data_IF_897370762260
#
_entry.id   IF_897370762260
#
_cell.length_a   1.000
_cell.length_b   1.000
_cell.length_c   1.000
_cell.angle_alpha   90.00
_cell.angle_beta   90.00
_cell.angle_gamma   90.00
#
_symmetry.space_group_name_H-M   'P 1'
#
loop_
_entity.id
_entity.type
_entity.pdbx_description
1 polymer ?
#
# COMPACT_ATOMS: atom_id res chain seq x y z
N UNK A 1 12.70 -35.64 1.15
CA UNK A 1 11.92 -34.50 0.11
C UNK A 1 12.55 -33.20 1.32
N UNK A 2 13.96 -32.59 0.63
CA UNK A 2 14.12 -31.10 1.59
C UNK A 2 13.60 -29.78 0.81
N UNK A 3 12.81 -29.07 1.98
CA UNK A 3 11.80 -27.87 1.40
C UNK A 3 12.96 -27.32 0.80
N UNK A 4 13.19 -26.66 -0.56
CA UNK A 4 14.02 -25.94 -0.94
C UNK A 4 13.36 -24.49 -1.21
N UNK A 5 13.53 -23.31 -0.46
CA UNK A 5 13.16 -21.97 -0.64
C UNK A 5 13.24 -21.08 -1.81
N UNK A 6 11.29 -20.28 -1.97
CA UNK A 6 11.37 -20.06 -3.43
C UNK A 6 12.16 -18.39 -3.26
N UNK A 7 12.77 -18.45 -2.87
CA UNK A 7 13.09 -17.00 -2.18
C UNK A 7 14.67 -16.76 -1.88
N UNK A 8 15.34 -16.06 -2.10
CA UNK A 8 17.13 -15.47 -1.95
C UNK A 8 16.86 -14.31 -1.01
N UNK A 9 17.43 -14.87 0.26
CA UNK A 9 17.66 -13.42 1.23
C UNK A 9 19.25 -13.32 1.39
N UNK A 10 19.29 -11.53 1.30
CA UNK A 10 20.29 -11.33 0.76
C UNK A 10 21.31 -11.52 2.35
N UNK A 11 22.74 -10.94 2.40
CA UNK A 11 23.32 -11.28 3.95
C UNK A 11 22.81 -10.24 4.43
N UNK A 12 22.67 -9.23 4.08
CA UNK A 12 21.80 -7.98 4.79
C UNK A 12 21.21 -8.28 6.10
N UNK A 13 20.20 -9.38 5.29
CA UNK A 13 19.07 -9.39 6.59
C UNK A 13 19.28 -9.90 7.43
N UNK A 14 20.52 -10.99 7.69
CA UNK A 14 20.94 -11.69 8.56
C UNK A 14 22.30 -10.70 9.80
N UNK A 15 22.79 -9.85 8.80
CA UNK A 15 23.43 -8.83 9.63
C UNK A 15 22.14 -7.85 10.38
N UNK A 16 21.49 -7.48 9.99
CA UNK A 16 20.69 -6.52 10.28
C UNK A 16 20.08 -7.44 11.62
N UNK A 17 19.59 -8.05 11.97
CA UNK A 17 19.15 -9.14 12.62
C UNK A 17 20.54 -9.07 14.06
N UNK A 18 21.21 -9.19 13.43
CA UNK A 18 22.63 -9.33 14.28
C UNK A 18 23.07 -8.50 14.99
N UNK A 19 22.88 -7.38 14.11
CA UNK A 19 22.98 -5.60 14.47
C UNK A 19 21.96 -5.28 16.38
N UNK A 20 20.89 -5.39 15.73
CA UNK A 20 19.44 -5.62 16.85
C UNK A 20 20.03 -5.93 18.47
N UNK A 21 20.66 -7.62 18.11
CA UNK A 21 21.11 -8.22 19.27
C UNK A 21 22.40 -8.01 19.41
N UNK A 22 22.77 -7.25 19.18
CA UNK A 22 24.33 -6.79 19.28
C UNK A 22 24.04 -5.24 19.98
N UNK A 23 22.89 -4.38 19.40
CA UNK A 23 22.43 -2.78 19.88
C UNK A 23 23.28 -2.34 19.33
N UNK A 24 23.99 -2.74 17.43
CA UNK A 24 24.83 -1.73 16.93
C UNK A 24 24.18 -1.00 16.06
N UNK A 25 24.10 0.30 15.68
CA UNK A 25 23.49 0.67 14.64
C UNK A 25 24.56 0.58 12.91
N UNK A 26 23.97 1.02 12.03
CA UNK A 26 24.42 0.59 10.28
C UNK A 26 25.90 1.31 10.49
N UNK A 27 25.85 2.76 10.89
CA UNK A 27 27.00 3.75 10.87
C UNK A 27 28.58 2.95 11.39
N UNK A 28 27.70 2.58 13.07
CA UNK A 28 28.71 1.93 13.57
C UNK A 28 29.58 0.54 13.05
N UNK A 29 27.97 -0.19 12.21
CA UNK A 29 28.99 -1.34 11.92
C UNK A 29 29.53 -1.26 10.88
N UNK A 30 29.00 0.18 9.86
CA UNK A 30 30.37 0.27 8.77
C UNK A 30 31.32 0.77 8.74
N UNK A 31 31.48 0.94 10.25
CA UNK A 31 33.06 1.70 10.57
C UNK A 31 33.88 0.39 11.16
N UNK A 32 33.42 -0.10 12.43
CA UNK A 32 33.95 -1.26 12.88
C UNK A 32 34.25 -2.61 11.53
N UNK A 33 33.77 -2.58 10.53
CA UNK A 33 34.34 -3.35 9.71
C UNK A 33 35.13 -3.07 8.82
N UNK A 34 35.17 -1.62 8.80
CA UNK A 34 36.41 -0.86 7.91
C UNK A 34 35.73 -1.00 6.57
N UNK A 35 34.55 -0.47 6.28
CA UNK A 35 33.82 -0.20 4.86
C UNK A 35 33.39 0.96 4.91
N UNK A 36 33.32 1.84 3.73
CA UNK A 36 32.43 2.94 3.32
C UNK A 36 30.67 2.75 3.15
N UNK A 37 30.28 3.70 3.47
CA UNK A 37 28.85 3.72 3.53
C UNK A 37 27.71 3.00 2.25
N UNK A 38 28.85 3.34 0.87
CA UNK A 38 28.43 2.52 -0.23
C UNK A 38 28.89 1.66 -0.28
N UNK A 39 29.77 0.90 0.52
CA UNK A 39 30.04 -0.35 0.14
C UNK A 39 28.93 -1.13 1.19
N UNK A 40 28.93 -0.79 2.04
CA UNK A 40 27.99 -0.90 3.32
C UNK A 40 26.47 -1.10 2.70
N UNK A 41 26.40 -0.35 2.25
CA UNK A 41 24.75 -0.51 1.53
C UNK A 41 24.92 -1.69 0.47
N UNK A 42 25.61 -1.91 -0.50
CA UNK A 42 25.80 -2.83 -1.66
C UNK A 42 26.41 -4.14 -0.70
N UNK A 43 26.87 -4.31 0.97
CA UNK A 43 26.88 -5.60 1.49
C UNK A 43 24.72 -5.73 1.94
N UNK A 44 24.33 -4.36 2.55
CA UNK A 44 23.43 -5.22 2.73
C UNK A 44 21.98 -5.55 1.56
N UNK A 45 22.32 -4.86 0.54
CA UNK A 45 22.05 -5.42 -0.60
C UNK A 45 22.38 -6.47 -1.42
N UNK A 46 23.37 -7.59 -0.46
CA UNK A 46 23.86 -8.54 -1.13
C UNK A 46 24.82 -8.47 -2.09
N UNK A 47 25.08 -7.18 -2.85
CA UNK A 47 25.95 -6.77 -3.91
C UNK A 47 27.40 -6.97 -3.45
N UNK A 48 27.67 -7.16 -2.55
CA UNK A 48 29.17 -6.72 -2.19
C UNK A 48 29.97 -8.35 -1.61
N UNK A 49 30.56 -8.87 -1.96
CA UNK A 49 30.89 -10.30 -1.80
C UNK A 49 31.08 -10.53 -0.52
N UNK A 50 31.35 -11.21 0.55
CA UNK A 50 31.81 -11.81 2.15
C UNK A 50 33.31 -12.26 1.75
N UNK A 51 34.26 -11.83 1.09
CA UNK A 51 35.69 -11.82 1.35
C UNK A 51 36.05 -12.72 2.54
N UNK A 52 37.49 -13.29 2.81
CA UNK A 52 37.81 -13.69 4.07
C UNK A 52 38.18 -12.64 4.93
N UNK A 53 38.51 -11.70 4.68
CA UNK A 53 38.51 -10.50 5.57
C UNK A 53 37.40 -9.49 6.00
N UNK A 54 36.25 -9.92 5.36
CA UNK A 54 35.07 -9.06 5.59
C UNK A 54 33.83 -10.37 6.56
N UNK A 55 34.74 -11.44 6.30
CA UNK A 55 33.82 -12.84 6.88
C UNK A 55 34.82 -12.62 8.52
N UNK A 56 35.88 -12.59 8.07
CA UNK A 56 36.20 -12.04 9.72
C UNK A 56 36.07 -10.59 10.56
N UNK A 57 36.03 -9.77 9.70
CA UNK A 57 35.21 -8.71 10.52
C UNK A 57 33.91 -8.47 11.21
N UNK A 58 33.35 -9.60 10.28
CA UNK A 58 31.57 -9.36 10.71
C UNK A 58 31.39 -10.54 12.08
N UNK A 59 32.21 -11.43 12.17
CA UNK A 59 32.72 -11.81 13.13
C UNK A 59 33.10 -11.89 14.29
N UNK A 60 34.29 -10.97 14.50
CA UNK A 60 34.71 -9.92 15.49
C UNK A 60 33.81 -9.13 15.94
N UNK A 61 32.91 -8.40 15.16
CA UNK A 61 32.25 -7.24 15.60
C UNK A 61 30.36 -8.00 15.62
N UNK A 62 29.70 -8.58 15.28
CA UNK A 62 28.25 -9.84 15.12
C UNK A 62 28.71 -10.94 15.46
N UNK A 63 29.61 -11.34 16.28
CA UNK A 63 29.92 -12.74 16.42
C UNK A 63 29.69 -14.03 15.17
N UNK A 64 29.39 -15.16 15.45
CA UNK A 64 29.59 -16.20 14.55
C UNK A 64 30.36 -16.22 14.22
N UNK A 65 30.82 -17.57 13.38
CA UNK A 65 32.28 -18.12 12.82
C UNK A 65 31.95 -17.06 11.43
N UNK A 66 33.45 -17.06 10.74
CA UNK A 66 33.52 -16.67 9.45
C UNK A 66 33.23 -17.73 8.03
N UNK A 67 32.96 -18.61 8.78
CA UNK A 67 32.76 -19.89 7.73
C UNK A 67 31.30 -19.49 7.68
N UNK A 68 30.71 -19.24 8.64
CA UNK A 68 29.41 -19.24 8.75
C UNK A 68 28.81 -18.13 7.60
N UNK A 69 29.53 -16.75 7.95
CA UNK A 69 29.15 -15.26 6.84
C UNK A 69 29.46 -16.07 5.71
N UNK A 70 30.16 -16.48 5.31
CA UNK A 70 30.79 -16.78 3.99
C UNK A 70 29.96 -17.89 3.36
N UNK A 71 29.34 -18.98 4.54
CA UNK A 71 28.14 -19.99 3.90
C UNK A 71 26.96 -19.53 3.57
N UNK A 72 26.50 -18.22 4.74
CA UNK A 72 25.32 -17.29 4.22
C UNK A 72 25.56 -16.79 2.81
N UNK A 73 26.77 -16.41 2.05
CA UNK A 73 26.74 -15.55 1.23
C UNK A 73 26.90 -16.61 0.23
N UNK A 74 27.59 -17.48 0.41
CA UNK A 74 27.30 -18.69 -0.50
C UNK A 74 26.44 -19.30 -1.10
N UNK A 75 25.12 -19.41 0.09
CA UNK A 75 23.80 -19.94 -0.17
C UNK A 75 22.98 -18.93 -0.81
N UNK A 76 23.21 -17.66 -0.48
CA UNK A 76 22.56 -16.91 -0.86
C UNK A 76 22.74 -16.28 -2.59
N UNK A 77 23.73 -16.57 -2.93
CA UNK A 77 24.20 -16.67 -4.26
C UNK A 77 23.83 -17.59 -4.94
N UNK A 78 23.74 -18.97 -4.73
CA UNK A 78 23.49 -20.28 -4.88
C UNK A 78 21.77 -19.93 -4.64
N UNK A 79 21.02 -19.87 -4.36
CA UNK A 79 19.69 -19.49 -4.62
C UNK A 79 19.36 -18.13 -5.73
N UNK A 80 19.90 -17.58 -5.86
CA UNK A 80 20.27 -16.12 -6.63
C UNK A 80 20.04 -17.08 -8.26
N UNK A 81 21.18 -17.91 -8.35
CA UNK A 81 21.69 -18.13 -9.51
C UNK A 81 20.28 -19.42 -10.12
N UNK A 82 19.80 -19.69 -9.02
CA UNK A 82 18.41 -21.38 -9.04
C UNK A 82 17.47 -20.46 -9.47
N UNK A 83 17.05 -19.16 -8.52
CA UNK A 83 16.39 -18.47 -9.46
C UNK A 83 16.25 -17.45 -10.56
N UNK A 84 17.70 -17.20 -11.21
CA UNK A 84 17.64 -16.35 -12.49
C UNK A 84 17.49 -18.31 -13.27
N UNK A 85 17.86 -19.28 -13.13
CA UNK A 85 17.82 -20.38 -14.07
C UNK A 85 16.35 -20.75 -14.22
N UNK A 86 15.65 -20.76 -12.83
CA UNK A 86 14.13 -20.66 -13.11
C UNK A 86 13.57 -19.43 -13.95
N UNK A 87 13.69 -18.18 -13.30
CA UNK A 87 13.39 -16.83 -14.70
C UNK A 87 13.71 -16.87 -15.86
N UNK A 88 15.20 -17.95 -16.26
CA UNK A 88 15.58 -18.10 -17.74
C UNK A 88 14.57 -18.92 -18.22
N UNK A 89 13.72 -20.10 -17.42
CA UNK A 89 12.95 -20.64 -18.36
C UNK A 89 11.30 -20.14 -18.26
N UNK A 90 11.06 -19.20 -17.31
CA UNK A 90 9.45 -18.23 -17.78
C UNK A 90 9.84 -17.57 -18.72
N UNK A 91 8.78 -18.07 -19.64
CA UNK A 91 8.61 -17.38 -21.28
C UNK A 91 7.27 -15.97 -20.75
N UNK A 92 8.13 -15.22 -20.99
CA UNK A 92 7.31 -13.84 -20.96
C UNK A 92 5.93 -13.49 -21.18
N UNK A 93 5.61 -14.72 -22.32
CA UNK A 93 4.59 -14.97 -23.06
C UNK A 93 3.12 -15.79 -21.61
N UNK A 94 4.05 -16.60 -21.25
CA UNK A 94 3.45 -17.28 -19.79
C UNK A 94 2.95 -16.24 -19.09
N UNK A 95 4.04 -15.55 -18.50
CA UNK A 95 4.01 -14.79 -17.83
C UNK A 95 2.86 -14.06 -17.15
N UNK A 96 2.84 -13.19 -18.50
CA UNK A 96 1.76 -12.23 -18.90
C UNK A 96 0.26 -12.74 -19.21
N UNK A 97 0.47 -13.86 -18.76
CA UNK A 97 -1.08 -14.89 -19.17
C UNK A 97 -1.83 -14.50 -17.62
N UNK A 98 -0.70 -14.36 -16.49
CA UNK A 98 -1.38 -14.21 -15.22
C UNK A 98 -2.27 -12.86 -15.13
N UNK A 99 -2.06 -11.80 -15.64
CA UNK A 99 -1.93 -10.88 -15.71
C UNK A 99 -3.61 -10.52 -15.96
N UNK A 100 -4.74 -9.55 -15.48
CA UNK A 100 -6.41 -9.56 -16.38
C UNK A 100 -5.78 -8.33 -17.47
N UNK A 101 -5.21 -9.09 -18.24
CA UNK A 101 -5.21 -8.34 -19.81
C UNK A 101 -6.10 -7.86 -19.91
N UNK A 102 -7.78 -7.73 -20.26
CA UNK A 102 -9.04 -7.43 -20.66
C UNK A 102 -8.80 -6.04 -19.94
N UNK A 103 -9.10 -6.50 -18.39
CA UNK A 103 -9.56 -5.39 -17.43
C UNK A 103 -8.60 -4.33 -17.71
N UNK A 104 -7.36 -4.58 -18.01
CA UNK A 104 -6.11 -3.66 -18.21
C UNK A 104 -6.05 -2.77 -19.47
N UNK A 105 -6.90 -3.31 -20.51
CA UNK A 105 -6.61 -2.57 -22.00
C UNK A 105 -8.44 -1.86 -21.66
N UNK A 106 -9.08 -2.34 -21.23
CA UNK A 106 -10.28 -1.79 -20.50
C UNK A 106 -10.68 -0.52 -20.13
N UNK A 107 -9.31 -0.56 -19.15
CA UNK A 107 -8.91 0.72 -18.23
C UNK A 107 -8.30 1.56 -18.62
N UNK A 108 -7.92 1.13 -19.86
CA UNK A 108 -6.86 2.53 -20.84
C UNK A 108 -5.09 2.02 -20.31
N UNK A 109 -4.93 0.98 -19.62
CA UNK A 109 -3.38 1.16 -18.55
C UNK A 109 -2.65 -0.30 -19.86
N UNK A 110 -3.24 -0.31 -20.84
CA UNK A 110 -2.60 -1.18 -22.19
C UNK A 110 -3.11 -0.51 -23.14
N UNK A 111 -2.96 -0.76 -24.78
CA UNK A 111 -3.50 -0.56 -25.48
C UNK A 111 -4.51 -1.22 -26.40
N UNK A 112 -5.12 -0.75 -27.09
CA UNK A 112 -6.70 -1.77 -27.55
C UNK A 112 -5.91 -2.81 -28.03
N UNK A 113 -5.34 -2.33 -29.24
CA UNK A 113 -4.79 -3.27 -30.03
C UNK A 113 -2.60 -3.57 -29.74
N UNK A 114 -3.19 -4.79 -28.86
CA UNK A 114 -1.98 -5.52 -28.83
C UNK A 114 -1.55 -6.63 -29.33
N UNK A 115 -1.05 -7.24 -30.39
CA UNK A 115 -0.13 -8.10 -31.04
C UNK A 115 -0.28 -9.50 -30.00
N UNK A 116 -0.72 -10.49 -29.45
CA UNK A 116 -0.32 -10.99 -28.64
C UNK A 116 1.14 -11.29 -28.18
N UNK A 117 1.53 -12.07 -29.01
CA UNK A 117 3.41 -11.40 -28.95
C UNK A 117 3.62 -10.81 -27.80
N UNK A 118 3.24 -9.73 -27.90
CA UNK A 118 3.61 -8.19 -27.13
C UNK A 118 3.21 -7.87 -25.90
N UNK A 119 2.00 -8.61 -25.22
CA UNK A 119 1.40 -7.79 -24.29
C UNK A 119 2.54 -7.91 -23.07
N UNK A 120 3.15 -9.14 -23.03
CA UNK A 120 4.28 -9.01 -21.58
C UNK A 120 5.44 -7.68 -21.90
N UNK A 121 5.93 -7.13 -23.05
CA UNK A 121 6.60 -5.96 -23.26
C UNK A 121 5.41 -5.02 -23.50
N UNK A 122 4.11 -4.71 -23.02
CA UNK A 122 3.70 -3.82 -22.85
C UNK A 122 3.27 -3.72 -21.43
N UNK A 123 2.81 -5.02 -20.58
CA UNK A 123 3.14 -5.25 -19.41
C UNK A 123 4.12 -4.76 -18.53
N UNK A 124 5.45 -4.76 -19.12
CA UNK A 124 6.86 -4.64 -18.34
C UNK A 124 6.78 -2.93 -18.54
N UNK A 125 6.30 -2.53 -19.45
CA UNK A 125 6.11 -0.92 -20.03
C UNK A 125 5.21 -0.26 -19.10
N UNK A 126 4.24 -0.86 -18.96
CA UNK A 126 3.06 -0.41 -17.68
C UNK A 126 3.70 -0.15 -16.90
N UNK A 127 4.35 -1.14 -16.29
CA UNK A 127 5.50 -1.53 -14.57
C UNK A 127 6.44 -0.69 -14.91
N UNK A 128 7.14 0.15 -15.78
CA UNK A 128 8.33 0.94 -15.92
C UNK A 128 9.63 -0.20 -15.51
N UNK A 129 9.41 -1.47 -16.21
CA UNK A 129 10.14 -2.52 -16.23
C UNK A 129 10.90 -2.62 -17.42
N UNK A 130 12.45 -3.08 -17.65
CA UNK A 130 13.05 -3.20 -18.93
C UNK A 130 12.94 -4.98 -19.45
N UNK A 131 12.53 -5.59 -18.39
CA UNK A 131 12.63 -6.65 -18.45
C UNK A 131 11.74 -7.81 -17.79
N UNK A 132 11.41 -8.83 -17.29
CA UNK A 132 11.32 -9.64 -16.12
C UNK A 132 12.25 -9.78 -15.14
N UNK A 133 13.52 -8.94 -15.17
CA UNK A 133 14.67 -9.47 -13.98
C UNK A 133 14.06 -8.47 -12.97
N UNK A 134 14.60 -7.19 -14.06
CA UNK A 134 13.90 -5.60 -13.27
C UNK A 134 12.39 -6.01 -12.49
N UNK A 135 11.37 -6.26 -13.31
CA UNK A 135 10.28 -6.79 -12.83
C UNK A 135 10.16 -7.33 -11.62
N UNK A 136 11.14 -8.67 -11.25
CA UNK A 136 11.23 -9.52 -10.15
C UNK A 136 11.76 -8.43 -9.00
N UNK A 137 13.31 -7.43 -9.80
CA UNK A 137 14.33 -7.26 -8.29
C UNK A 137 13.12 -6.06 -7.73
N UNK A 138 12.39 -5.42 -8.51
CA UNK A 138 11.49 -4.06 -8.53
C UNK A 138 9.99 -4.83 -7.39
N UNK A 139 9.43 -5.75 -7.72
CA UNK A 139 8.43 -5.97 -7.09
C UNK A 139 8.70 -7.41 -6.35
N UNK A 140 9.73 -8.14 -6.17
CA UNK A 140 10.23 -8.96 -4.78
C UNK A 140 11.24 -8.40 -4.14
N UNK A 141 10.93 -7.37 -3.68
CA UNK A 141 11.98 -6.52 -2.93
C UNK A 141 11.70 -5.29 -2.62
N UNK A 142 10.69 -4.80 -2.83
CA UNK A 142 9.85 -3.27 -2.77
C UNK A 142 8.58 -3.18 -2.05
N UNK A 143 7.51 -2.49 -2.80
CA UNK A 143 5.99 -2.30 -2.00
C UNK A 143 5.34 -3.58 -2.57
N UNK A 144 5.64 -4.01 -3.40
CA UNK A 144 5.36 -5.09 -4.09
C UNK A 144 5.22 -6.47 -3.11
N UNK A 145 6.75 -6.42 -2.38
CA UNK A 145 7.01 -7.77 -1.63
C UNK A 145 6.00 -7.82 0.01
N UNK A 146 5.07 -6.11 0.11
CA UNK A 146 4.10 -6.14 0.94
C UNK A 146 2.85 -7.08 0.42
N UNK A 147 2.45 -7.01 -0.81
CA UNK A 147 1.22 -7.71 -1.57
C UNK A 147 1.23 -8.84 -1.71
N UNK A 148 2.94 -9.20 -2.26
CA UNK A 148 3.63 -10.36 -2.68
C UNK A 148 4.15 -11.47 -1.06
N UNK A 149 4.54 -10.74 -0.14
CA UNK A 149 4.64 -11.38 1.17
C UNK A 149 3.31 -11.94 1.78
N UNK A 150 1.93 -11.58 1.57
CA UNK A 150 0.66 -11.72 2.00
C UNK A 150 0.34 -13.16 1.51
N UNK A 151 1.03 -13.57 0.76
CA UNK A 151 0.15 -15.46 0.29
C UNK A 151 1.17 -16.06 -0.36
N UNK A 152 1.78 -17.16 0.11
CA UNK A 152 2.66 -18.08 -0.74
C UNK A 152 1.37 -19.02 -2.20
N UNK A 153 1.12 -18.08 -2.55
CA UNK A 153 1.00 -18.55 -3.82
C UNK A 153 0.40 -17.60 -4.92
N UNK A 154 0.74 -17.61 -6.02
CA UNK A 154 0.84 -16.64 -7.28
C UNK A 154 -0.80 -16.34 -7.24
N UNK A 155 -2.13 -15.77 -6.52
CA UNK A 155 -3.54 -15.52 -7.53
C UNK A 155 -3.68 -14.49 -8.08
N UNK A 156 -4.15 -14.68 -9.04
CA UNK A 156 -4.52 -13.63 -9.84
C UNK A 156 -5.03 -12.21 -8.81
N UNK A 157 -6.00 -12.41 -7.93
CA UNK A 157 -5.93 -10.76 -7.54
C UNK A 157 -4.32 -10.05 -6.81
N UNK A 158 -3.35 -10.49 -6.53
CA UNK A 158 -2.37 -9.82 -6.39
C UNK A 158 -1.59 -8.84 -7.42
N UNK A 159 -1.72 -9.67 -8.74
CA UNK A 159 -1.41 -9.19 -9.77
C UNK A 159 -2.47 -7.77 -10.16
N UNK A 160 -3.33 -7.94 -10.11
CA UNK A 160 -4.17 -7.22 -9.89
C UNK A 160 -4.08 -6.22 -9.26
N UNK A 161 -3.58 -6.29 -7.70
CA UNK A 161 -3.60 -5.35 -7.08
C UNK A 161 -2.24 -4.49 -7.43
N UNK A 162 -1.52 -5.36 -7.50
CA UNK A 162 0.12 -4.67 -7.90
C UNK A 162 0.01 -3.42 -9.38
N UNK A 163 -0.79 -3.81 -10.15
CA UNK A 163 -1.25 -3.12 -11.19
C UNK A 163 -2.32 -1.88 -11.10
N UNK A 164 -3.08 -2.11 -9.88
CA UNK A 164 -3.52 -0.50 -9.39
C UNK A 164 -2.82 -0.40 -8.45
N UNK A 165 -2.14 -0.65 -7.80
CA UNK A 165 -0.99 0.35 -7.54
C UNK A 165 0.04 0.93 -8.22
N UNK A 166 0.14 0.46 -9.19
CA UNK A 166 0.92 0.98 -10.28
C UNK A 166 0.28 2.15 -10.82
N UNK A 167 -0.74 2.25 -10.96
CA UNK A 167 -1.83 3.37 -11.59
C UNK A 167 -1.07 4.46 -10.78
N UNK A 168 -1.54 4.78 -9.50
CA UNK A 168 -0.88 5.78 -8.70
C UNK A 168 0.15 6.01 -8.89
N UNK A 169 1.18 5.15 -8.74
CA UNK A 169 2.82 5.66 -9.20
C UNK A 169 2.39 6.59 -10.84
N UNK A 170 2.47 5.96 -11.28
CA UNK A 170 2.04 6.75 -12.10
C UNK A 170 1.39 7.82 -12.12
N UNK A 171 0.08 8.11 -12.31
CA UNK A 171 -0.84 9.36 -11.94
C UNK A 171 0.08 10.97 -10.75
N UNK A 172 0.92 10.03 -9.71
CA UNK A 172 1.48 10.96 -9.20
C UNK A 172 3.00 11.65 -9.45
N UNK A 173 3.79 10.58 -10.96
CA UNK A 173 4.85 10.95 -11.17
C UNK A 173 5.15 12.65 -12.02
N UNK A 174 3.72 13.27 -12.18
CA UNK A 174 3.61 14.60 -12.17
C UNK A 174 3.21 15.52 -11.67
N UNK A 175 3.10 15.24 -10.04
CA UNK A 175 2.37 15.97 -9.33
C UNK A 175 3.37 16.58 -8.21
N UNK A 176 3.48 18.06 -8.76
CA UNK A 176 4.28 19.03 -7.77
C UNK A 176 3.87 18.85 -6.33
N UNK A 177 4.64 17.94 -5.45
CA UNK A 177 4.79 18.44 -3.86
C UNK A 177 5.56 19.13 -3.46
N UNK A 178 5.22 19.97 -2.05
CA UNK A 178 6.04 20.39 -1.44
C UNK A 178 6.55 19.09 -0.38
N UNK A 179 7.59 19.15 0.06
CA UNK A 179 7.94 18.30 1.69
C UNK A 179 6.70 18.08 2.26
N UNK A 180 6.48 16.80 2.84
CA UNK A 180 5.75 16.37 3.44
C UNK A 180 5.51 17.46 4.64
N UNK A 181 4.28 17.25 5.67
CA UNK A 181 4.62 18.01 7.15
C UNK A 181 3.63 17.04 7.28
N UNK A 182 3.62 16.00 8.19
CA UNK A 182 2.87 15.56 9.17
C UNK A 182 2.28 16.41 9.88
N UNK A 183 2.64 17.18 10.72
CA UNK A 183 1.71 17.91 11.63
C UNK A 183 0.89 18.97 10.78
N UNK A 184 1.19 19.76 9.72
CA UNK A 184 0.10 20.30 8.69
C UNK A 184 -0.67 19.53 8.21
N UNK A 185 -0.77 18.16 7.73
CA UNK A 185 -1.37 17.00 7.29
C UNK A 185 -2.66 16.81 8.34
N UNK A 186 -2.42 16.23 9.59
CA UNK A 186 -2.69 16.40 10.82
C UNK A 186 -3.81 17.25 11.07
N UNK A 187 -3.58 18.41 11.10
CA UNK A 187 -4.32 19.81 11.16
C UNK A 187 -5.15 19.91 10.33
N UNK A 188 -4.97 19.49 8.93
CA UNK A 188 -5.94 19.62 7.67
C UNK A 188 -6.81 18.84 7.81
N UNK A 189 -6.98 18.04 8.40
CA UNK A 189 -8.17 16.45 8.31
C UNK A 189 -9.48 17.16 8.89
N UNK A 190 -9.23 17.51 9.99
CA UNK A 190 -10.56 18.10 10.25
C UNK A 190 -11.50 19.45 9.10
N UNK A 191 -10.67 19.97 8.48
CA UNK A 191 -11.23 20.82 7.67
C UNK A 191 -11.39 19.89 6.42
N UNK A 192 -10.77 18.63 5.78
CA UNK A 192 -11.06 18.01 4.79
C UNK A 192 -12.69 17.40 4.54
N UNK A 193 -12.75 17.05 6.36
CA UNK A 193 -14.23 16.46 6.69
C UNK A 193 -15.56 17.55 6.36
N UNK A 194 -15.14 18.78 6.37
CA UNK A 194 -16.14 19.50 5.76
C UNK A 194 -16.53 19.15 4.48
N UNK A 195 -15.62 18.90 3.83
CA UNK A 195 -16.21 18.20 1.82
C UNK A 195 -17.34 17.01 2.57
N UNK A 196 -16.93 16.18 2.77
CA UNK A 196 -17.94 15.28 3.38
C UNK A 196 -19.34 15.47 3.09
N UNK A 197 -19.63 17.01 3.41
CA UNK A 197 -21.25 17.63 2.90
C UNK A 197 -21.39 17.59 1.40
N UNK A 198 -20.47 17.80 0.52
CA UNK A 198 -20.60 17.61 -1.11
C UNK A 198 -21.31 16.25 -1.44
N UNK A 199 -21.77 16.36 -2.84
CA UNK A 199 -22.48 15.35 -2.87
C UNK A 199 -21.68 14.78 -4.60
N UNK A 200 -21.39 15.43 -5.28
CA UNK A 200 -20.92 14.59 -6.08
C UNK A 200 -19.14 14.66 -6.03
N UNK A 201 -18.94 13.24 -6.61
CA UNK A 201 -17.06 12.95 -6.20
C UNK A 201 -16.39 14.30 -7.37
N UNK A 202 -16.96 14.12 -8.61
CA UNK A 202 -16.03 15.54 -8.95
C UNK A 202 -15.64 16.84 -8.69
N UNK A 203 -16.48 17.36 -7.71
CA UNK A 203 -16.99 18.47 -6.62
C UNK A 203 -15.26 18.24 -5.58
N UNK A 204 -16.14 17.26 -4.27
CA UNK A 204 -15.35 17.09 -3.55
C UNK A 204 -13.59 16.42 -3.61
N UNK A 205 -13.55 15.45 -4.74
CA UNK A 205 -12.39 14.94 -5.27
C UNK A 205 -11.07 15.71 -5.23
N UNK A 206 -11.25 16.85 -6.06
CA UNK A 206 -10.80 18.23 -6.88
C UNK A 206 -10.02 19.09 -5.70
N UNK A 207 -11.32 19.13 -4.58
CA UNK A 207 -10.55 20.29 -3.57
C UNK A 207 -9.94 19.07 -2.42
N UNK A 208 -10.47 17.60 -2.42
CA UNK A 208 -9.63 17.13 -1.35
C UNK A 208 -8.56 16.53 -1.75
N UNK A 209 -7.89 16.68 -3.24
CA UNK A 209 -6.53 16.04 -3.79
C UNK A 209 -6.34 17.69 -3.76
N UNK A 210 -6.50 18.63 -4.23
CA UNK A 210 -5.31 20.19 -3.42
C UNK A 210 -5.76 20.21 -2.51
N UNK A 211 -6.49 19.78 -1.44
CA UNK A 211 -6.09 20.04 0.08
C UNK A 211 -5.04 19.33 0.38
N UNK A 212 -5.05 17.69 0.00
CA UNK A 212 -3.85 16.92 0.70
C UNK A 212 -2.47 17.55 -0.23
N UNK A 213 -2.26 17.74 -1.27
CA UNK A 213 -1.32 18.64 -2.10
C UNK A 213 -0.48 19.80 -1.40
N UNK A 214 -0.99 20.51 -0.67
CA UNK A 214 -0.57 21.44 -0.20
C UNK A 214 0.03 21.23 1.28
N UNK A 215 -0.07 20.16 1.53
CA UNK A 215 1.02 19.72 2.74
C UNK A 215 1.70 18.15 2.08
N UNK A 216 1.86 17.98 1.15
CA UNK A 216 2.69 17.21 0.14
C UNK A 216 2.58 15.81 0.44
N UNK A 217 0.89 15.28 0.55
CA UNK A 217 0.49 14.36 -0.02
C UNK A 217 -0.47 14.45 -1.22
N UNK A 218 -0.42 13.11 -1.69
CA UNK A 218 -0.70 12.74 -3.30
C UNK A 218 -1.86 12.29 -2.83
N UNK A 219 -3.09 12.77 -3.30
CA UNK A 219 -4.02 11.82 -3.34
C UNK A 219 -4.72 11.43 -4.92
N UNK A 220 -4.73 10.11 -5.24
CA UNK A 220 -5.37 9.42 -6.41
C UNK A 220 -6.47 8.60 -6.13
N UNK A 221 -7.22 8.35 -7.22
CA UNK A 221 -8.35 7.20 -7.21
C UNK A 221 -8.25 6.82 -8.08
N UNK A 222 -8.62 5.18 -8.26
CA UNK A 222 -8.28 4.44 -9.24
C UNK A 222 -9.37 3.15 -9.27
N UNK A 223 -10.28 3.19 -10.15
CA UNK A 223 -11.40 2.13 -10.68
C UNK A 223 -10.05 0.61 -10.62
N UNK A 224 -10.64 -0.56 -9.70
CA UNK A 224 -9.64 -1.34 -9.46
C UNK A 224 -10.32 -2.55 -10.43
N UNK A 225 -8.74 -3.00 -10.75
CA UNK A 225 -9.30 -4.62 -11.92
C UNK A 225 -10.32 -5.61 -11.04
N UNK A 226 -10.91 -6.24 -11.69
CA UNK A 226 -11.68 -7.57 -11.52
C UNK A 226 -10.50 -8.33 -10.37
N UNK A 227 -10.64 -8.90 -9.37
CA UNK A 227 -9.77 -9.39 -8.74
C UNK A 227 -8.95 -8.98 -7.36
N UNK A 228 -9.02 -7.40 -7.44
CA UNK A 228 -8.69 -6.51 -6.94
C UNK A 228 -9.54 -6.04 -6.03
N UNK A 229 -9.31 -6.37 -4.05
CA UNK A 229 -10.18 -6.33 -3.36
C UNK A 229 -10.10 -5.19 -2.48
N UNK A 230 -8.74 -4.07 -2.95
CA UNK A 230 -8.24 -2.72 -2.13
C UNK A 230 -9.12 -1.96 -2.41
N UNK A 231 -9.35 -1.35 -1.34
CA UNK A 231 -10.70 0.17 -0.79
C UNK A 231 -9.50 0.89 -1.20
N UNK A 232 -8.13 1.48 -0.07
CA UNK A 232 -7.30 2.07 0.10
C UNK A 232 -6.03 1.26 0.29
N UNK A 233 -5.08 2.21 -0.20
CA UNK A 233 -3.78 2.19 -0.11
C UNK A 233 -2.59 3.55 -0.07
N UNK A 234 -1.80 3.16 0.73
CA UNK A 234 -0.79 4.62 1.23
C UNK A 234 0.52 4.00 1.49
N UNK A 235 1.41 4.88 0.89
CA UNK A 235 2.79 4.63 0.98
C UNK A 235 3.84 5.72 0.68
N UNK A 236 5.31 6.02 0.96
CA UNK A 236 5.92 6.96 0.68
C UNK A 236 6.38 6.58 -0.82
N UNK A 237 6.51 7.82 -1.78
CA UNK A 237 7.11 7.70 -3.18
C UNK A 237 8.90 7.97 -2.38
N UNK A 238 9.72 7.71 -3.37
CA UNK A 238 11.06 8.13 -2.97
C UNK A 238 11.85 9.54 -2.76
N UNK A 239 10.70 10.36 -2.85
CA UNK A 239 10.91 11.83 -1.99
C UNK A 239 10.66 11.88 -1.19
N UNK A 240 9.61 10.59 -0.50
CA UNK A 240 9.62 10.73 0.92
C UNK A 240 7.72 11.29 1.02
N UNK A 241 6.88 11.68 0.18
CA UNK A 241 6.00 12.06 -0.29
C UNK A 241 5.07 11.33 0.24
N UNK A 242 4.06 10.97 1.02
CA UNK A 242 2.81 10.02 1.08
C UNK A 242 2.14 10.00 -0.18
N UNK A 243 1.23 8.99 -0.29
CA UNK A 243 0.63 8.66 -1.75
C UNK A 243 -0.50 8.38 -1.09
N UNK A 244 -2.09 8.17 -1.28
CA UNK A 244 -2.85 7.76 -0.81
C UNK A 244 -3.65 7.34 -2.62
N UNK A 245 -4.15 6.47 -2.78
CA UNK A 245 -4.82 5.88 -3.33
C UNK A 245 -6.01 5.19 -3.21
N UNK A 246 -7.36 5.44 -3.08
CA UNK A 246 -9.01 4.83 -3.15
C UNK A 246 -9.32 4.45 -4.40
N UNK A 247 -10.02 3.05 -4.35
CA UNK A 247 -10.33 2.50 -4.94
C UNK A 247 -12.29 3.33 -5.21
N UNK A 248 -12.96 3.83 -4.82
CA UNK A 248 -14.03 3.26 -4.34
C UNK A 248 -15.02 2.62 -4.00
N UNK A 249 -14.33 1.28 -3.78
CA UNK A 249 -14.96 -0.06 -3.22
C UNK A 249 -16.44 0.09 -2.78
N UNK A 250 -17.39 -0.69 -3.38
CA UNK A 250 -18.75 -0.44 -2.69
C UNK A 250 -19.20 0.73 -3.47
N UNK A 251 -18.79 1.64 -3.90
CA UNK A 251 -19.36 3.08 -4.67
C UNK A 251 -20.37 3.66 -3.43
N UNK A 252 -20.26 3.85 -2.39
CA UNK A 252 -20.81 4.00 -1.38
C UNK A 252 -19.99 5.30 -0.67
N UNK A 253 -20.66 6.75 -0.70
CA UNK A 253 -20.20 7.54 0.40
C UNK A 253 -19.98 7.39 1.24
N UNK A 254 -20.18 6.57 2.42
CA UNK A 254 -19.90 5.87 3.83
C UNK A 254 -18.61 5.06 4.04
N UNK A 255 -18.42 4.09 2.76
CA UNK A 255 -16.71 3.56 2.71
C UNK A 255 -16.13 4.63 1.91
N UNK A 256 -16.22 4.88 1.16
CA UNK A 256 -15.20 6.16 0.37
C UNK A 256 -14.43 7.22 1.81
N UNK A 257 -15.51 7.95 2.25
CA UNK A 257 -14.85 8.82 3.35
C UNK A 257 -13.85 7.66 4.41
N UNK A 258 -14.90 7.06 4.99
CA UNK A 258 -13.94 6.21 6.11
C UNK A 258 -12.25 5.64 5.45
N UNK A 259 -12.62 4.73 4.19
CA UNK A 259 -11.13 4.18 3.94
C UNK A 259 -10.28 5.59 3.79
N UNK A 260 -10.70 6.67 3.31
CA UNK A 260 -9.58 8.10 3.06
C UNK A 260 -9.13 8.64 4.35
N UNK A 261 -10.00 8.42 5.43
CA UNK A 261 -9.69 8.95 6.71
C UNK A 261 -8.52 7.67 7.81
N UNK A 262 -8.73 6.48 6.98
CA UNK A 262 -7.72 5.28 7.74
C UNK A 262 -6.84 5.34 6.73
N UNK A 263 -6.27 5.50 6.01
CA UNK A 263 -4.79 5.75 5.12
C UNK A 263 -4.21 7.18 5.85
N UNK A 264 -5.25 8.46 5.78
CA UNK A 264 -4.79 9.33 6.42
C UNK A 264 -4.56 8.76 7.74
N UNK A 265 -4.93 8.35 8.50
CA UNK A 265 -4.82 7.41 10.06
C UNK A 265 -2.96 7.04 9.73
N UNK A 266 -3.09 6.10 9.04
CA UNK A 266 -1.82 5.22 8.59
C UNK A 266 -0.47 6.58 8.15
N UNK A 267 -0.69 6.99 7.86
CA UNK A 267 0.34 8.48 7.67
C UNK A 267 0.65 9.07 8.61
N UNK A 268 -0.72 9.63 9.10
CA UNK A 268 -0.31 10.24 10.76
C UNK A 268 0.28 9.54 11.96
N UNK A 269 -0.28 8.32 12.01
CA UNK A 269 0.45 7.55 13.30
C UNK A 269 1.09 6.77 13.22
N UNK A 270 1.38 5.97 12.24
CA UNK A 270 2.14 4.88 11.71
C UNK A 270 3.50 5.60 10.82
N UNK A 271 3.51 6.42 10.07
CA UNK A 271 4.31 6.99 8.88
C UNK A 271 4.89 6.16 8.00
N UNK A 272 4.36 4.63 7.51
CA UNK A 272 4.51 3.83 6.80
C UNK A 272 3.78 3.52 5.83
N UNK A 273 4.23 2.54 4.82
CA UNK A 273 3.68 1.85 3.88
C UNK A 273 2.89 0.93 4.81
N UNK A 274 0.92 1.10 3.46
CA UNK A 274 0.09 0.52 4.26
C UNK A 274 -1.15 -0.20 2.67
N UNK A 275 -1.13 -1.06 3.09
CA UNK A 275 -2.81 -1.41 2.02
C UNK A 275 -3.91 -2.05 2.40
N UNK A 276 -4.99 -1.33 2.68
CA UNK A 276 -6.39 -2.11 3.12
C UNK A 276 -7.24 -2.84 2.31
N UNK A 277 -7.00 -4.50 2.14
CA UNK A 277 -7.41 -5.13 1.72
C UNK A 277 -8.82 -6.14 2.47
N UNK A 278 -9.73 -5.66 1.92
CA UNK A 278 -11.46 -6.36 2.54
C UNK A 278 -10.68 -8.08 2.55
N UNK A 279 -10.82 -8.26 3.88
CA UNK A 279 -11.34 -9.68 3.85
C UNK A 279 -10.59 -10.90 4.41
N UNK A 280 -8.96 -9.88 4.54
CA UNK A 280 -8.09 -10.80 4.66
C UNK A 280 -7.27 -10.34 6.20
N UNK A 281 -6.92 -11.06 6.46
CA UNK A 281 -6.19 -10.70 7.94
C UNK A 281 -5.24 -9.40 7.87
N UNK A 282 -5.07 -8.60 8.92
CA UNK A 282 -4.17 -7.47 8.82
C UNK A 282 -2.83 -8.24 8.40
N UNK A 283 -2.11 -7.10 7.85
CA UNK A 283 -0.38 -7.42 7.49
C UNK A 283 0.45 -8.55 8.48
N UNK A 284 0.95 -9.05 7.54
CA UNK A 284 1.53 -10.49 8.01
C UNK A 284 2.63 -9.90 9.02
N UNK A 285 3.01 -8.78 9.35
CA UNK A 285 3.95 -7.66 10.20
C UNK A 285 3.33 -7.43 11.42
N UNK A 286 1.99 -8.20 11.60
CA UNK A 286 2.18 -7.55 13.15
C UNK A 286 1.31 -6.43 13.54
N UNK A 287 0.64 -5.52 12.84
CA UNK A 287 0.23 -4.39 13.21
C UNK A 287 -1.64 -4.62 13.53
N UNK A 288 -1.88 -5.68 14.32
CA UNK A 288 -3.37 -5.46 14.68
C UNK A 288 -3.85 -4.24 15.49
N UNK A 289 -2.75 -3.97 16.35
CA UNK A 289 -2.86 -2.32 16.79
C UNK A 289 -3.21 -1.48 15.68
N UNK A 290 -2.09 -1.18 15.22
CA UNK A 290 -1.64 -0.06 14.23
C UNK A 290 -3.53 0.42 13.33
N UNK A 291 -4.11 -1.08 12.30
CA UNK A 291 -5.25 -1.19 12.00
C UNK A 291 -6.25 -0.32 12.55
N UNK A 292 -6.42 -1.31 14.38
CA UNK A 292 -7.56 -0.62 15.02
C UNK A 292 -6.91 0.89 15.46
N UNK A 293 -6.45 1.28 15.73
CA UNK A 293 -6.17 3.22 15.91
C UNK A 293 -6.09 3.67 14.65
N UNK A 294 -5.93 3.52 13.36
CA UNK A 294 -6.34 3.58 12.20
C UNK A 294 -7.87 3.89 12.23
N UNK A 295 -8.53 2.35 12.69
CA UNK A 295 -10.03 2.51 12.50
C UNK A 295 -10.81 4.00 13.22
N UNK A 296 -10.21 3.45 14.92
CA UNK A 296 -10.46 4.65 15.97
C UNK A 296 -10.62 5.63 15.55
N UNK A 297 -8.76 6.58 14.79
CA UNK A 297 -9.05 7.79 14.05
C UNK A 297 -9.72 7.65 13.40
N UNK A 298 -10.25 6.93 12.21
CA UNK A 298 -11.18 7.64 11.37
C UNK A 298 -12.57 7.87 11.75
N UNK A 299 -13.06 6.66 12.54
CA UNK A 299 -14.45 7.17 13.80
C UNK A 299 -14.43 8.34 13.98
N UNK A 300 -13.55 8.61 14.71
CA UNK A 300 -13.02 10.15 15.43
C UNK A 300 -13.45 11.19 14.90
N UNK A 301 -12.82 11.06 13.72
CA UNK A 301 -12.68 12.49 12.97
C UNK A 301 -14.34 12.53 12.34
N UNK A 302 -14.51 11.44 12.15
CA UNK A 302 -16.28 11.30 11.17
C UNK A 302 -17.18 11.64 12.19
N UNK A 303 -17.05 11.14 13.85
CA UNK A 303 -17.61 11.54 14.48
C UNK A 303 -17.21 11.89 15.82
N UNK A 304 -17.56 13.04 16.55
CA UNK A 304 -16.46 13.09 17.84
C UNK A 304 -16.71 12.17 18.70
N UNK A 305 -16.40 11.94 19.52
CA UNK A 305 -16.30 10.75 20.76
C UNK A 305 -17.82 11.39 21.53
N UNK A 306 -18.18 12.63 21.95
CA UNK A 306 -19.21 12.99 22.30
C UNK A 306 -20.42 12.80 22.30
N UNK A 307 -20.25 13.06 20.52
CA UNK A 307 -21.45 13.10 20.00
C UNK A 307 -21.98 11.64 19.87
N UNK A 308 -21.26 10.90 18.91
CA UNK A 308 -20.84 9.83 18.84
C UNK A 308 -21.88 8.61 20.72
N UNK A 309 -21.37 8.92 21.89
CA UNK A 309 -21.88 8.97 22.90
C UNK A 309 -23.02 9.36 22.79
N UNK A 310 -23.87 10.27 22.62
CA UNK A 310 -25.17 10.78 22.47
C UNK A 310 -25.94 10.37 21.31
N UNK A 311 -25.30 9.59 20.52
CA UNK A 311 -26.14 8.90 19.11
C UNK A 311 -26.42 7.88 19.84
N UNK A 312 -25.38 7.20 20.49
CA UNK A 312 -25.53 5.58 20.98
C UNK A 312 -26.73 5.29 22.17
N UNK A 313 -26.80 6.74 23.09
CA UNK A 313 -28.10 7.18 24.14
C UNK A 313 -29.47 7.15 23.02
N UNK A 314 -29.27 7.51 22.31
CA UNK A 314 -30.48 8.26 21.07
C UNK A 314 -31.13 6.82 20.40
N UNK A 315 -33.00 7.13 20.25
CA UNK A 315 -33.43 6.30 19.17
C UNK A 315 -32.77 6.58 17.95
N UNK A 316 -32.96 5.65 16.97
CA UNK A 316 -32.30 5.84 15.95
C UNK A 316 -33.86 5.77 15.17
N UNK A 317 -33.76 7.04 14.24
CA UNK A 317 -34.81 6.93 13.08
C UNK A 317 -34.32 8.34 12.25
N UNK A 318 -34.93 8.10 10.91
CA UNK A 318 -34.37 9.06 9.81
C UNK A 318 -34.37 10.42 9.90
N UNK A 319 -35.13 10.67 10.63
CA UNK A 319 -35.18 12.31 11.46
C UNK A 319 -33.61 12.56 12.77
N UNK A 320 -33.64 12.11 13.37
CA UNK A 320 -32.08 12.06 14.60
C UNK A 320 -31.39 11.69 13.32
N UNK A 321 -30.99 10.75 12.72
CA UNK A 321 -29.75 10.17 11.73
C UNK A 321 -29.38 11.64 11.27
N UNK A 322 -30.42 12.03 10.57
CA UNK A 322 -30.35 13.61 10.01
C UNK A 322 -30.07 14.83 10.45
N UNK A 323 -30.36 15.39 11.51
CA UNK A 323 -29.81 15.89 12.84
C UNK A 323 -28.30 15.82 13.27
N UNK A 324 -28.40 14.30 13.52
CA UNK A 324 -26.77 14.24 13.97
C UNK A 324 -25.57 14.49 13.02
N UNK A 325 -26.20 13.76 11.70
CA UNK A 325 -24.99 13.96 10.49
C UNK A 325 -24.86 15.79 10.51
N UNK A 326 -25.79 16.43 10.61
CA UNK A 326 -26.04 17.75 10.46
C UNK A 326 -24.76 18.65 11.69
N UNK A 327 -25.01 17.33 12.70
CA UNK A 327 -24.25 18.24 13.75
C UNK A 327 -22.68 17.69 13.72
N UNK A 328 -22.46 16.38 13.45
CA UNK A 328 -21.12 16.31 12.86
C UNK A 328 -20.84 16.52 11.65
N UNK A 329 -21.40 17.65 10.81
CA UNK A 329 -20.82 17.83 9.53
C UNK A 329 -20.67 16.91 8.38
N UNK A 330 -21.55 15.55 8.62
CA UNK A 330 -21.14 14.57 7.37
C UNK A 330 -22.41 14.53 6.70
N UNK A 331 -22.58 13.80 5.64
CA UNK A 331 -23.88 13.01 4.75
C UNK A 331 -24.86 12.37 6.05
N UNK A 332 -25.93 11.90 5.98
CA UNK A 332 -26.76 10.72 6.73
C UNK A 332 -25.96 9.29 6.06
N UNK A 333 -25.66 9.34 5.20
CA UNK A 333 -25.32 7.92 4.39
C UNK A 333 -23.41 7.70 5.15
N UNK A 334 -22.70 8.96 5.53
CA UNK A 334 -21.42 8.78 6.33
C UNK A 334 -21.98 8.23 7.77
N UNK A 335 -22.98 8.69 8.58
CA UNK A 335 -23.05 8.13 9.81
C UNK A 335 -24.14 6.88 10.24
N UNK A 336 -25.10 6.74 8.51
CA UNK A 336 -25.11 4.93 8.63
C UNK A 336 -24.36 3.92 8.81
N UNK A 337 -23.17 4.55 7.66
CA UNK A 337 -22.04 4.03 7.99
C UNK A 337 -21.74 3.29 9.21
N UNK A 338 -21.09 4.22 9.93
CA UNK A 338 -20.33 4.42 10.94
C UNK A 338 -20.83 3.75 12.00
N UNK A 339 -22.18 3.67 12.03
CA UNK A 339 -23.18 3.14 13.52
C UNK A 339 -23.23 1.71 12.44
N UNK A 340 -22.91 1.71 11.44
CA UNK A 340 -23.23 -0.27 10.70
C UNK A 340 -22.03 -0.33 10.98
N UNK A 341 -20.33 0.23 10.92
CA UNK A 341 -19.81 -0.33 11.31
C UNK A 341 -19.14 -0.48 12.79
N UNK A 342 -19.84 0.13 13.77
CA UNK A 342 -19.97 0.27 15.33
C UNK A 342 -20.79 -1.06 15.40
N UNK A 343 -21.95 -1.71 14.83
CA UNK A 343 -22.97 -2.86 15.23
C UNK A 343 -24.20 -2.23 15.65
N UNK A 344 -24.36 -1.53 15.71
CA UNK A 344 -25.54 -0.56 16.25
C UNK A 344 -26.35 -0.53 15.63
N UNK A 345 -26.12 -0.12 13.94
CA UNK A 345 -27.64 -0.47 13.47
C UNK A 345 -26.83 -1.76 12.50
N UNK A 346 -27.78 -2.58 11.90
CA UNK A 346 -27.99 -4.02 11.33
C UNK A 346 -27.66 -3.33 9.61
N UNK A 347 -26.66 -4.20 8.73
CA UNK A 347 -26.33 -3.72 7.47
C UNK A 347 -27.02 -3.20 6.45
N UNK A 348 -28.51 -3.47 6.85
CA UNK A 348 -29.45 -3.49 5.92
C UNK A 348 -30.59 -2.42 6.45
N UNK A 349 -30.12 -1.44 8.05
CA UNK A 349 -30.95 -0.44 8.21
C UNK A 349 -30.40 0.86 7.21
N UNK A 350 -31.55 1.66 7.65
CA UNK A 350 -31.15 3.19 6.50
C UNK A 350 -30.36 3.29 5.50
N UNK A 351 -30.16 2.48 4.78
CA UNK A 351 -29.10 2.15 3.18
C UNK A 351 -29.68 3.03 2.01
N UNK A 352 -31.02 3.60 2.46
CA UNK A 352 -31.84 4.30 1.59
C UNK A 352 -31.41 6.13 2.12
N UNK A 353 -30.74 6.14 2.97
CA UNK A 353 -29.77 7.33 3.31
C UNK A 353 -28.13 7.60 2.86
N UNK A 354 -27.81 6.45 2.38
CA UNK A 354 -26.73 6.54 1.86
C UNK A 354 -26.51 6.66 0.56
N UNK A 355 -25.43 7.53 -0.40
CA UNK A 355 -25.70 8.05 -1.87
C UNK A 355 -24.73 7.13 -2.06
N UNK A 356 -25.37 6.61 -3.28
CA UNK A 356 -24.25 5.68 -4.01
C UNK A 356 -23.64 6.21 -5.01
N UNK A 357 -22.67 5.23 -6.21
CA UNK A 357 -21.94 6.17 -7.07
C UNK A 357 -22.01 4.79 -8.09
N UNK A 358 -21.85 5.36 -9.07
CA UNK A 358 -21.24 4.46 -10.40
C UNK A 358 -20.53 4.41 -10.90
N UNK A 359 -19.70 3.78 -11.25
CA UNK A 359 -18.32 4.15 -12.86
C UNK A 359 -19.05 4.19 -14.41
N UNK A 360 -18.56 5.49 -14.81
CA UNK A 360 -18.83 5.60 -15.90
C UNK A 360 -17.77 5.55 -17.08
N UNK A 361 -17.12 6.34 -18.13
CA UNK A 361 -15.75 6.11 -18.53
C UNK A 361 -14.73 6.71 -18.07
N UNK A 362 -14.84 7.40 -17.26
CA UNK A 362 -13.48 7.85 -16.33
C UNK A 362 -13.50 7.20 -15.08
N UNK A 363 -12.06 5.90 -15.50
CA UNK A 363 -11.78 5.35 -14.48
C UNK A 363 -11.07 5.74 -13.06
N UNK A 364 -11.16 7.10 -13.15
CA UNK A 364 -10.56 7.85 -11.94
C UNK A 364 -11.23 8.78 -11.01
N UNK A 365 -12.87 8.98 -11.21
CA UNK A 365 -13.65 9.93 -10.61
C UNK A 365 -15.34 8.72 -10.88
N UNK A 366 -15.85 8.58 -10.07
CA UNK A 366 -17.26 7.82 -10.57
C UNK A 366 -18.13 8.84 -10.42
N UNK A 367 -19.41 8.70 -10.69
CA UNK A 367 -20.67 9.76 -10.52
C UNK A 367 -21.68 9.57 -9.61
N UNK A 368 -22.38 10.14 -9.50
CA UNK A 368 -23.57 9.85 -8.58
C UNK A 368 -24.94 9.14 -8.98
N UNK A 369 -25.37 7.78 -8.79
CA UNK A 369 -25.95 6.63 -9.27
C UNK A 369 -27.21 7.57 -9.29
#
# INVERSE_FOLDING_TARGET
MTLEPQWASPPGDTILRMMILADIDECELASRIGISDDKFQKLMEGQLEISASLANALSTTLGSSERFWRKRYAEYIHDNRRLELAEKKTDLAEWSKQFPVSSLKKLGWLPTHVNRKHIGSEILNFFGCKDLHDWNSRYSSGIGAVAFRTSFAFEANELSTLAWLRTAEKDTENINLPSYSASEFQELLPYIKQLCAYKHPSIFLSKLQKACAETGVALVTSRTLEGCRASGASWRNANGNPIILLSFRYLSEDHFWFTFFHEAAHIVLHGGDHIDVDGTDPSPFGYQNSEAEADTFSQDILIEPELRAKILRTSLNRATIRSFARKAGITPGILVGQLQKLGTLRQNQFNDLKRRYRWESDPHVPVVR
#
